data_IF_561410470758
#
_entry.id   IF_561410470758
#
_cell.length_a   1.000
_cell.length_b   1.000
_cell.length_c   1.000
_cell.angle_alpha   90.00
_cell.angle_beta   90.00
_cell.angle_gamma   90.00
#
_symmetry.space_group_name_H-M   'P 1'
#
loop_
_entity.id
_entity.type
_entity.pdbx_description
1 polymer ?
#
# COMPACT_ATOMS: atom_id res chain seq x y z
N UNK A 1 1.70 -33.23 -6.51
CA UNK A 1 2.78 -33.36 -6.35
C UNK A 1 3.73 -31.72 -7.05
N UNK A 2 4.04 -30.89 -6.42
CA UNK A 2 5.29 -30.33 -6.42
C UNK A 2 6.80 -30.75 -6.31
N UNK A 3 7.85 -30.38 -7.30
CA UNK A 3 9.67 -31.14 -7.07
C UNK A 3 9.24 -29.85 -5.87
N UNK A 4 10.73 -30.49 -4.91
CA UNK A 4 11.22 -30.07 -4.00
C UNK A 4 12.09 -29.57 -4.74
N UNK A 5 12.22 -27.64 -4.56
CA UNK A 5 13.56 -27.19 -4.90
C UNK A 5 14.43 -26.52 -3.79
N UNK A 6 15.30 -26.39 -3.79
CA UNK A 6 16.49 -26.21 -2.85
C UNK A 6 16.32 -25.19 -2.23
N UNK A 7 15.39 -23.92 -3.10
CA UNK A 7 15.13 -22.68 -2.47
C UNK A 7 14.45 -22.75 -1.63
N UNK A 8 14.90 -21.79 -0.44
CA UNK A 8 14.00 -21.78 1.19
C UNK A 8 13.26 -20.97 0.70
N UNK A 9 12.13 -20.34 1.33
CA UNK A 9 11.44 -19.50 1.64
C UNK A 9 12.00 -18.16 2.77
N UNK A 10 12.78 -17.23 2.18
CA UNK A 10 13.54 -16.36 2.68
C UNK A 10 12.26 -15.48 4.07
N UNK A 11 13.34 -15.21 5.23
CA UNK A 11 12.12 -15.02 6.88
C UNK A 11 12.72 -13.39 6.24
N UNK A 12 11.40 -12.64 6.89
CA UNK A 12 11.13 -11.65 6.53
C UNK A 12 12.92 -10.63 6.84
N UNK A 13 13.36 -10.24 7.98
CA UNK A 13 14.74 -10.07 8.04
C UNK A 13 15.50 -9.78 6.99
N UNK A 14 15.69 -11.05 6.14
CA UNK A 14 16.71 -11.64 5.17
C UNK A 14 15.65 -10.82 3.94
N UNK A 15 14.49 -10.41 3.80
CA UNK A 15 13.89 -9.69 2.55
C UNK A 15 14.47 -8.28 2.95
N UNK A 16 13.90 -7.92 4.31
CA UNK A 16 14.53 -6.53 4.98
C UNK A 16 16.02 -6.20 4.56
N UNK A 17 16.69 -6.65 4.79
CA UNK A 17 17.72 -6.53 4.44
C UNK A 17 18.37 -6.31 3.22
N UNK A 18 17.78 -7.54 2.54
CA UNK A 18 18.11 -7.32 0.79
C UNK A 18 17.69 -6.27 0.53
N UNK A 19 16.50 -5.50 0.52
CA UNK A 19 16.04 -4.71 -0.20
C UNK A 19 15.75 -2.95 0.44
N UNK A 20 16.95 -2.99 1.57
CA UNK A 20 17.08 -1.96 2.27
C UNK A 20 17.91 -0.98 0.87
N UNK A 21 17.16 -0.08 0.69
CA UNK A 21 17.53 1.25 -0.15
C UNK A 21 17.88 0.99 -1.06
N UNK A 22 16.97 -0.13 -1.83
CA UNK A 22 16.64 -0.49 -3.62
C UNK A 22 15.18 -0.40 -3.65
N UNK A 23 14.04 -1.19 -2.61
CA UNK A 23 12.95 -0.82 -2.72
C UNK A 23 12.20 -0.35 -1.34
N UNK A 24 11.18 -0.15 -1.86
CA UNK A 24 9.84 0.13 -0.45
C UNK A 24 9.20 -1.16 -0.55
N UNK A 25 8.84 -1.22 0.82
CA UNK A 25 7.83 -2.64 1.26
C UNK A 25 6.70 -2.35 1.88
N UNK A 26 5.76 -2.62 1.08
CA UNK A 26 4.51 -2.56 1.58
C UNK A 26 3.89 -3.51 2.23
N UNK A 27 3.67 -3.41 3.67
CA UNK A 27 3.76 -4.80 4.42
C UNK A 27 1.72 -4.20 4.72
N UNK A 28 1.29 -5.94 4.30
CA UNK A 28 0.03 -5.99 4.69
C UNK A 28 -0.45 -6.79 5.56
N UNK A 29 -0.98 -6.36 7.12
CA UNK A 29 -1.32 -7.45 7.77
C UNK A 29 -2.49 -8.19 7.73
N UNK A 30 -2.50 -8.92 6.83
CA UNK A 30 -3.27 -10.37 6.81
C UNK A 30 -4.47 -10.84 8.11
N UNK A 31 -3.95 -10.59 9.76
CA UNK A 31 -4.71 -11.06 10.68
C UNK A 31 -5.81 -9.84 10.86
N UNK A 32 -5.62 -8.55 10.83
CA UNK A 32 -6.74 -7.89 10.96
C UNK A 32 -8.10 -7.94 10.25
N UNK A 33 -8.10 -8.23 8.81
CA UNK A 33 -8.90 -8.42 8.03
C UNK A 33 -9.77 -9.72 7.65
N UNK A 34 -8.71 -10.81 8.22
CA UNK A 34 -9.38 -12.01 8.09
C UNK A 34 -10.40 -12.64 8.85
N UNK A 35 -11.71 -12.93 8.45
CA UNK A 35 -12.83 -13.08 8.48
C UNK A 35 -12.60 -14.49 9.76
N UNK A 36 -12.67 -14.67 10.74
CA UNK A 36 -12.71 -15.40 11.66
C UNK A 36 -11.89 -14.87 12.73
N UNK A 37 -11.15 -14.26 12.62
CA UNK A 37 -9.67 -13.77 13.57
C UNK A 37 -10.34 -12.92 14.73
N UNK A 38 -9.92 -13.37 16.03
CA UNK A 38 -11.01 -12.68 17.35
C UNK A 38 -10.37 -11.21 17.17
N UNK A 39 -10.65 -10.15 17.99
CA UNK A 39 -10.37 -9.02 18.29
C UNK A 39 -8.74 -8.59 19.10
N UNK A 40 -8.41 -10.34 19.79
CA UNK A 40 -7.73 -10.50 20.60
C UNK A 40 -6.40 -10.89 19.59
N UNK A 41 -6.56 -11.11 18.63
CA UNK A 41 -5.85 -11.83 17.84
C UNK A 41 -5.30 -10.38 17.17
N UNK A 42 -6.18 -9.83 16.43
CA UNK A 42 -5.88 -8.80 15.38
C UNK A 42 -5.66 -7.78 15.99
N UNK A 43 -5.42 -7.08 17.80
CA UNK A 43 -4.75 -6.00 18.63
C UNK A 43 -3.22 -6.94 19.02
N UNK A 44 -3.23 -7.98 19.25
CA UNK A 44 -2.08 -8.24 19.59
C UNK A 44 -0.97 -8.87 18.23
N UNK A 45 -1.51 -8.23 16.61
CA UNK A 45 -0.76 -8.38 15.64
C UNK A 45 -0.16 -6.99 15.10
N UNK A 46 -1.13 -6.15 16.19
CA UNK A 46 -0.91 -4.52 15.51
C UNK A 46 0.21 -4.24 16.60
N UNK A 47 -0.24 -4.88 18.15
CA UNK A 47 1.03 -4.57 19.21
C UNK A 47 2.39 -5.47 18.52
N UNK A 48 2.27 -6.18 18.03
CA UNK A 48 3.68 -6.81 17.51
C UNK A 48 4.46 -5.91 16.45
N UNK A 49 3.47 -5.51 15.07
CA UNK A 49 4.06 -4.41 14.30
C UNK A 49 4.72 -3.19 15.17
N UNK A 50 3.75 -2.63 16.23
CA UNK A 50 4.25 -1.70 17.21
C UNK A 50 5.51 -1.91 17.70
N UNK A 51 5.58 -2.79 18.22
CA UNK A 51 7.32 -3.58 18.99
C UNK A 51 8.16 -3.26 18.05
N UNK A 52 7.95 -4.01 16.55
CA UNK A 52 9.01 -4.07 16.02
C UNK A 52 9.48 -2.64 15.41
N UNK A 53 8.57 -2.00 14.86
CA UNK A 53 8.94 -0.66 14.01
C UNK A 53 9.30 0.35 15.40
N UNK A 54 9.45 0.53 16.76
CA UNK A 54 9.46 1.09 17.91
C UNK A 54 10.85 1.34 17.76
N UNK A 55 11.47 2.36 18.65
CA UNK A 55 13.10 2.57 18.74
C UNK A 55 13.29 1.08 19.21
N UNK A 56 14.57 0.38 18.92
CA UNK A 56 14.95 -1.09 19.19
C UNK A 56 14.14 -2.30 19.01
N UNK A 57 13.41 -2.16 18.24
CA UNK A 57 12.85 -3.24 17.46
C UNK A 57 13.20 -3.66 16.36
N UNK A 58 12.87 -4.98 15.55
CA UNK A 58 13.97 -5.59 14.69
C UNK A 58 13.87 -4.65 13.00
N UNK A 59 12.86 -3.75 13.25
CA UNK A 59 11.97 -3.05 11.81
C UNK A 59 12.21 -1.84 12.07
N UNK A 60 12.74 -1.04 13.30
CA UNK A 60 13.12 0.13 13.64
C UNK A 60 14.25 1.01 12.45
N UNK A 61 15.01 0.23 11.95
CA UNK A 61 16.21 0.27 11.14
C UNK A 61 15.92 0.99 9.61
N UNK A 62 15.02 0.73 9.34
CA UNK A 62 14.75 -0.22 7.91
C UNK A 62 13.16 1.30 7.81
N UNK A 63 14.02 2.18 6.62
CA UNK A 63 12.92 3.18 6.61
C UNK A 63 12.19 3.23 5.28
N UNK A 64 11.88 2.60 4.66
CA UNK A 64 11.88 1.94 3.50
C UNK A 64 10.60 0.70 3.45
N UNK A 65 9.39 1.31 5.02
CA UNK A 65 8.49 0.45 4.66
C UNK A 65 7.10 0.98 4.96
N UNK A 66 6.15 0.77 3.97
CA UNK A 66 4.60 1.32 4.40
C UNK A 66 3.79 0.20 4.90
N UNK A 67 2.90 0.44 5.43
CA UNK A 67 1.86 0.44 6.04
C UNK A 67 0.38 0.39 5.40
N UNK A 68 -0.13 -1.28 4.93
CA UNK A 68 -1.34 -0.83 4.21
C UNK A 68 -2.38 -0.94 5.74
N UNK A 69 -3.07 0.09 5.84
CA UNK A 69 -4.01 0.01 7.06
C UNK A 69 -5.23 0.17 6.45
N UNK A 70 -6.45 -0.29 7.15
CA UNK A 70 -7.76 -0.71 6.76
C UNK A 70 -8.98 0.40 7.03
N UNK A 71 -8.00 1.69 7.89
CA UNK A 71 -9.20 2.48 8.37
C UNK A 71 -8.27 3.65 9.62
N UNK A 72 -8.70 4.51 9.06
CA UNK A 72 -7.96 5.79 9.45
C UNK A 72 -8.01 5.47 11.29
N UNK A 73 -8.93 4.68 11.79
CA UNK A 73 -8.86 4.17 13.31
C UNK A 73 -7.28 3.33 13.46
N UNK A 74 -6.96 2.52 12.49
CA UNK A 74 -6.13 1.86 12.64
C UNK A 74 -4.58 2.33 12.27
N UNK A 75 -4.67 3.31 11.56
CA UNK A 75 -3.58 4.21 11.09
C UNK A 75 -3.10 5.17 12.51
N UNK A 76 -4.51 5.53 12.69
CA UNK A 76 -4.43 6.53 13.85
C UNK A 76 -3.87 5.84 15.44
N UNK A 77 -4.20 4.26 15.51
CA UNK A 77 -3.53 3.49 16.47
C UNK A 77 -1.89 3.36 16.78
N UNK A 78 -1.73 3.26 15.16
CA UNK A 78 -0.06 3.04 15.02
C UNK A 78 0.79 4.61 15.34
N UNK A 79 0.16 5.87 14.85
CA UNK A 79 0.40 7.09 15.03
C UNK A 79 0.56 7.40 16.28
N UNK A 80 -0.65 6.90 17.08
CA UNK A 80 -0.55 7.23 18.67
C UNK A 80 0.32 6.75 19.54
N UNK A 81 0.85 5.30 18.77
CA UNK A 81 1.94 4.38 19.68
C UNK A 81 3.18 4.99 19.12
N UNK A 82 3.13 6.60 18.46
CA UNK A 82 4.93 6.29 18.43
C UNK A 82 5.60 6.13 17.00
N UNK A 83 4.49 5.49 16.18
CA UNK A 83 5.26 4.73 14.87
C UNK A 83 5.14 6.31 13.74
N UNK A 84 5.85 6.96 13.64
CA UNK A 84 6.25 8.09 12.95
C UNK A 84 7.15 7.74 11.92
N UNK A 85 7.85 6.60 11.88
CA UNK A 85 9.06 6.15 10.80
C UNK A 85 8.71 5.76 9.62
N UNK A 86 7.30 5.22 9.21
CA UNK A 86 6.62 4.72 7.72
C UNK A 86 6.02 5.56 7.48
N UNK A 87 5.47 4.70 6.23
CA UNK A 87 4.55 5.61 5.38
C UNK A 87 2.92 4.74 5.70
N UNK A 88 1.97 5.38 5.85
CA UNK A 88 0.43 4.37 5.91
C UNK A 88 0.03 4.82 4.32
N UNK A 89 0.07 3.34 3.91
CA UNK A 89 -0.90 3.47 2.61
C UNK A 89 -2.25 2.79 2.91
N UNK A 90 -3.30 4.27 2.49
CA UNK A 90 -4.63 4.15 3.46
C UNK A 90 -5.41 4.44 2.22
N UNK A 91 -6.79 4.06 2.14
CA UNK A 91 -7.82 3.84 0.95
C UNK A 91 -8.42 5.12 1.33
N UNK A 92 -8.11 6.51 0.52
CA UNK A 92 -8.42 7.39 0.24
C UNK A 92 -9.13 7.22 -1.55
N UNK A 93 -10.63 6.65 -1.38
CA UNK A 93 -11.74 6.53 -2.53
C UNK A 93 -12.70 7.42 -2.81
N UNK A 94 -13.17 8.37 -1.84
CA UNK A 94 -14.06 8.94 -1.62
C UNK A 94 -13.62 10.61 -0.86
N UNK A 95 -14.67 11.86 -1.44
CA UNK A 95 -14.61 12.87 -0.73
C UNK A 95 -14.71 12.87 1.11
N UNK A 96 -15.38 11.67 1.17
CA UNK A 96 -15.67 11.54 3.03
C UNK A 96 -14.15 10.90 3.52
N UNK A 97 -13.68 9.68 2.73
CA UNK A 97 -12.18 9.48 2.89
C UNK A 97 -11.41 10.80 3.34
N UNK A 98 -11.08 11.18 1.96
CA UNK A 98 -10.35 12.39 2.10
C UNK A 98 -10.53 13.57 3.31
N UNK A 99 -11.93 13.59 3.38
CA UNK A 99 -12.03 14.87 4.69
C UNK A 99 -11.67 14.31 5.88
N UNK A 100 -11.92 12.70 6.37
CA UNK A 100 -11.64 12.33 7.16
C UNK A 100 -10.09 12.30 7.65
N UNK A 101 -9.31 11.79 6.31
CA UNK A 101 -8.08 12.24 6.54
C UNK A 101 -7.44 13.59 6.81
N UNK A 102 -8.64 14.35 6.37
CA UNK A 102 -7.80 15.98 6.02
C UNK A 102 -7.88 16.43 7.36
N UNK A 103 -9.02 15.93 8.38
CA UNK A 103 -8.69 16.03 9.46
C UNK A 103 -8.42 15.27 11.05
N UNK A 104 -8.00 14.14 10.77
CA UNK A 104 -7.34 13.51 11.40
C UNK A 104 -5.55 14.36 11.83
N UNK A 105 -5.25 13.81 12.75
CA UNK A 105 -3.43 14.02 13.31
C UNK A 105 -2.02 14.18 12.68
N UNK A 106 -2.43 12.61 11.89
CA UNK A 106 -1.79 11.94 10.92
C UNK A 106 -1.06 13.03 9.90
N UNK A 107 0.23 13.65 9.38
CA UNK A 107 0.21 14.57 8.63
C UNK A 107 0.83 14.16 7.11
N UNK A 108 0.19 14.38 5.98
CA UNK A 108 0.03 14.09 4.96
C UNK A 108 1.31 13.51 3.92
N UNK A 109 2.42 13.74 4.51
CA UNK A 109 3.78 13.17 4.13
C UNK A 109 4.14 12.03 4.66
N UNK A 110 3.27 11.40 5.70
CA UNK A 110 3.29 9.62 6.15
C UNK A 110 1.90 9.05 5.25
N UNK A 111 1.58 10.09 4.51
CA UNK A 111 0.14 9.23 3.58
C UNK A 111 0.50 8.73 2.42
N UNK A 112 0.10 7.62 1.80
CA UNK A 112 -0.06 6.91 0.50
C UNK A 112 -1.42 7.10 -0.12
N UNK A 113 -1.96 7.55 -0.96
CA UNK A 113 -3.33 7.20 -1.08
C UNK A 113 -3.85 6.20 -1.98
N UNK A 114 -3.84 4.91 -1.05
CA UNK A 114 -5.14 3.68 -2.20
C UNK A 114 -6.21 4.43 -2.58
N UNK A 115 -6.01 4.72 -4.10
CA UNK A 115 -7.39 5.21 -4.70
C UNK A 115 -8.13 4.24 -5.41
N UNK A 116 -7.92 3.16 -5.65
CA UNK A 116 -8.34 1.59 -6.23
C UNK A 116 -8.40 1.81 -7.64
N UNK A 117 -8.81 2.57 -8.49
CA UNK A 117 -9.68 3.09 -9.63
C UNK A 117 -9.20 4.18 -9.81
N UNK A 118 -8.21 3.74 -11.23
CA UNK A 118 -7.14 5.64 -11.56
C UNK A 118 -8.79 5.77 -12.53
N UNK A 119 -9.35 5.30 -13.36
CA UNK A 119 -9.86 5.68 -14.32
C UNK A 119 -11.31 6.01 -14.34
N UNK A 120 -11.73 6.14 -12.71
CA UNK A 120 -13.15 6.86 -12.42
C UNK A 120 -13.04 8.26 -12.42
N UNK A 121 -14.16 8.97 -13.35
CA UNK A 121 -13.64 10.57 -13.48
C UNK A 121 -14.72 11.31 -12.38
N UNK A 122 -15.19 10.36 -11.49
CA UNK A 122 -15.92 10.64 -10.09
C UNK A 122 -14.74 11.20 -9.30
N UNK A 123 -13.67 10.67 -9.39
CA UNK A 123 -12.59 10.28 -8.45
C UNK A 123 -11.56 11.60 -8.62
N UNK A 124 -11.50 11.91 -9.97
CA UNK A 124 -10.38 13.00 -10.13
C UNK A 124 -10.47 13.98 -9.30
N UNK A 125 -11.47 14.91 -8.91
CA UNK A 125 -10.91 15.86 -7.85
C UNK A 125 -10.80 15.97 -6.36
N UNK A 126 -10.74 14.25 -6.31
CA UNK A 126 -10.20 13.50 -5.08
C UNK A 126 -8.69 13.32 -5.60
N UNK A 127 -8.05 12.87 -6.70
CA UNK A 127 -7.27 12.98 -6.94
C UNK A 127 -6.68 14.03 -7.05
N UNK A 128 -7.27 14.96 -7.86
CA UNK A 128 -6.01 16.51 -7.93
C UNK A 128 -6.07 17.19 -6.23
N UNK A 129 -7.02 16.75 -5.46
CA UNK A 129 -6.51 17.31 -3.78
C UNK A 129 -5.73 16.48 -3.13
N UNK A 130 -5.48 15.53 -3.72
CA UNK A 130 -4.18 14.70 -2.92
C UNK A 130 -3.17 15.16 -3.76
N UNK A 131 -2.86 15.14 -4.67
CA UNK A 131 -1.60 15.87 -5.15
C UNK A 131 -1.23 17.27 -5.42
N UNK A 132 -2.18 17.82 -4.85
CA UNK A 132 -2.17 19.59 -4.29
C UNK A 132 -1.58 19.45 -3.35
N UNK A 133 -1.87 18.73 -2.75
CA UNK A 133 -1.08 18.84 -0.78
C UNK A 133 0.32 17.59 -1.36
N UNK A 134 0.52 17.29 -2.08
CA UNK A 134 1.58 16.72 -2.14
C UNK A 134 1.68 14.51 -1.91
N UNK A 135 0.49 14.68 -1.51
CA UNK A 135 0.28 13.26 -1.30
C UNK A 135 0.43 11.96 -2.68
N UNK A 136 1.55 11.04 -2.48
CA UNK A 136 1.11 10.12 -3.64
C UNK A 136 0.49 9.12 -3.64
N UNK A 137 -0.34 8.86 -4.70
CA UNK A 137 -1.78 8.25 -5.44
C UNK A 137 -0.64 6.97 -5.52
N UNK A 138 -1.55 5.25 -5.14
CA UNK A 138 -1.49 3.84 -5.25
C UNK A 138 -3.24 3.33 -6.02
N UNK A 139 -2.80 2.96 -7.20
CA UNK A 139 -3.72 2.12 -7.86
C UNK A 139 -3.54 0.87 -7.92
N UNK A 140 -4.13 -0.65 -7.83
CA UNK A 140 -4.26 -1.31 -7.71
C UNK A 140 -5.38 -1.53 -9.22
N UNK A 141 -4.63 -2.44 -10.13
CA UNK A 141 -4.89 -2.99 -11.48
C UNK A 141 -5.45 -4.71 -11.38
N UNK A 142 -4.77 -5.38 -10.10
CA UNK A 142 -4.83 -6.64 -9.88
C UNK A 142 -6.32 -7.19 -10.20
N UNK A 143 -7.45 -6.99 -9.67
CA UNK A 143 -8.68 -7.29 -9.83
C UNK A 143 -9.60 -6.52 -11.33
N UNK A 144 -8.70 -5.52 -12.02
CA UNK A 144 -9.70 -5.07 -13.39
C UNK A 144 -8.51 -5.54 -14.72
N UNK A 145 -7.91 -4.24 -14.98
CA UNK A 145 -6.70 -4.37 -15.78
C UNK A 145 -6.08 -5.58 -16.07
N UNK A 146 -5.63 -6.19 -14.95
CA UNK A 146 -4.64 -7.67 -15.17
C UNK A 146 -5.77 -8.69 -15.17
N UNK A 147 -7.24 -8.74 -15.04
CA UNK A 147 -8.01 -10.08 -15.78
C UNK A 147 -8.05 -9.96 -17.15
N UNK A 148 -7.95 -8.60 -17.92
CA UNK A 148 -7.65 -8.56 -19.34
C UNK A 148 -6.92 -9.99 -19.47
N UNK A 149 -7.50 -11.34 -20.44
CA UNK A 149 -6.53 -12.07 -20.94
C UNK A 149 -5.80 -12.24 -22.33
N UNK A 150 -6.40 -11.36 -23.35
CA UNK A 150 -5.12 -10.81 -24.46
C UNK A 150 -4.08 -9.53 -23.84
N UNK A 151 -2.81 -9.85 -24.07
CA UNK A 151 -1.79 -8.61 -23.42
C UNK A 151 -1.98 -7.86 -24.28
N UNK A 152 -2.35 -7.47 -25.69
CA UNK A 152 -2.35 -6.46 -26.67
C UNK A 152 -3.76 -5.53 -25.65
N UNK A 153 -4.89 -6.16 -25.68
CA UNK A 153 -5.76 -5.42 -24.77
C UNK A 153 -5.42 -4.79 -23.76
N UNK A 154 -4.91 -5.98 -22.87
CA UNK A 154 -4.41 -5.42 -21.72
C UNK A 154 -3.56 -4.40 -21.33
N UNK A 155 -2.69 -4.17 -22.29
CA UNK A 155 -2.02 -2.64 -22.68
C UNK A 155 -2.63 -1.70 -22.68
N UNK A 156 -3.71 -1.84 -23.59
CA UNK A 156 -5.13 -0.63 -23.50
C UNK A 156 -5.31 -0.37 -22.37
N UNK A 157 -5.75 -1.17 -21.55
CA UNK A 157 -6.37 -0.89 -20.77
C UNK A 157 -5.59 -0.53 -19.49
N UNK A 158 -3.80 -0.54 -19.26
CA UNK A 158 -3.07 0.03 -18.77
C UNK A 158 -2.60 1.90 -19.23
N UNK A 159 -2.97 2.09 -20.16
CA UNK A 159 -3.21 2.89 -20.73
C UNK A 159 -3.99 3.95 -20.56
N UNK A 160 -5.09 3.30 -20.29
CA UNK A 160 -6.08 3.98 -19.81
C UNK A 160 -5.82 4.51 -18.10
N UNK A 161 -5.22 3.63 -17.26
CA UNK A 161 -5.60 3.89 -15.93
C UNK A 161 -4.29 4.48 -15.43
N UNK A 162 -3.30 4.98 -16.51
CA UNK A 162 -2.27 6.16 -16.88
C UNK A 162 -2.72 7.04 -16.50
N UNK A 163 -4.20 7.49 -17.53
CA UNK A 163 -4.65 9.13 -17.44
C UNK A 163 -4.67 9.51 -16.39
N UNK A 164 -5.29 8.53 -15.07
CA UNK A 164 -5.23 9.20 -13.98
C UNK A 164 -4.07 9.62 -13.08
N UNK A 165 -2.96 9.68 -13.86
CA UNK A 165 -1.19 10.07 -13.37
C UNK A 165 -1.01 9.62 -11.82
N UNK A 166 -1.50 8.23 -11.38
CA UNK A 166 -0.88 7.40 -10.33
C UNK A 166 -0.13 7.47 -10.30
N UNK A 167 0.71 7.46 -8.69
CA UNK A 167 2.45 7.10 -8.80
C UNK A 167 2.80 6.35 -8.60
N UNK A 168 1.84 5.56 -7.97
CA UNK A 168 2.22 3.37 -8.05
C UNK A 168 0.77 2.91 -8.65
N UNK A 169 1.44 1.91 -9.13
CA UNK A 169 0.44 0.65 -9.91
C UNK A 169 0.54 -0.71 -8.70
N UNK A 170 0.02 -1.01 -8.61
CA UNK A 170 -0.12 -2.84 -8.23
C UNK A 170 -0.36 -3.49 -9.64
N UNK A 171 0.26 -4.09 -9.55
CA UNK A 171 -0.08 -5.37 -10.52
C UNK A 171 0.68 -6.73 -10.48
N UNK A 172 -0.09 -7.60 -11.75
CA UNK A 172 0.42 -8.92 -11.37
C UNK A 172 1.24 -9.07 -12.78
N UNK A 173 1.55 -7.98 -13.29
CA UNK A 173 2.75 -8.03 -14.76
C UNK A 173 3.12 -6.52 -14.82
N UNK A 174 4.51 -6.53 -14.12
CA UNK A 174 4.87 -5.44 -14.18
C UNK A 174 5.80 -5.15 -14.89
N UNK A 175 6.51 -5.96 -15.73
CA UNK A 175 6.91 -6.29 -17.18
C UNK A 175 6.22 -5.35 -17.98
N UNK A 176 5.57 -5.41 -18.00
CA UNK A 176 4.23 -5.39 -18.73
C UNK A 176 4.30 -3.75 -19.29
N UNK A 177 4.48 -2.99 -18.34
CA UNK A 177 4.80 -1.44 -17.83
C UNK A 177 5.97 -0.72 -18.79
N UNK A 178 6.54 -1.98 -19.33
CA UNK A 178 8.19 -1.46 -19.62
C UNK A 178 7.64 -0.43 -21.28
N UNK A 179 7.88 0.84 -21.05
CA UNK A 179 7.77 1.07 -22.57
C UNK A 179 6.60 2.03 -22.83
N UNK A 180 5.58 1.87 -21.26
CA UNK A 180 4.37 2.85 -21.66
C UNK A 180 5.07 4.28 -21.25
N UNK A 181 4.06 5.21 -21.78
CA UNK A 181 4.29 6.68 -21.28
C UNK A 181 3.91 6.39 -19.84
N UNK A 182 4.78 6.89 -18.94
CA UNK A 182 4.47 7.62 -17.37
C UNK A 182 4.27 8.98 -17.60
#
# INVERSE_FOLDING_TARGET
>A
GGNVTPYKIPTLKQILEWGKDKVVFNFDNKYINTKGVSDEVKKASLDYYIKQLSPGGDWSMYHNIMLSVRSIDEALYYWNHGIHNVMFCVEISSEEHFEAYDKCDIPWDHIMAYVRLAVNPELYGVYKKLHDRGVMTMTSITGSSDKVKNAKDRRIAYERELLAEPDIIETDYPSEFIGLPW
#
